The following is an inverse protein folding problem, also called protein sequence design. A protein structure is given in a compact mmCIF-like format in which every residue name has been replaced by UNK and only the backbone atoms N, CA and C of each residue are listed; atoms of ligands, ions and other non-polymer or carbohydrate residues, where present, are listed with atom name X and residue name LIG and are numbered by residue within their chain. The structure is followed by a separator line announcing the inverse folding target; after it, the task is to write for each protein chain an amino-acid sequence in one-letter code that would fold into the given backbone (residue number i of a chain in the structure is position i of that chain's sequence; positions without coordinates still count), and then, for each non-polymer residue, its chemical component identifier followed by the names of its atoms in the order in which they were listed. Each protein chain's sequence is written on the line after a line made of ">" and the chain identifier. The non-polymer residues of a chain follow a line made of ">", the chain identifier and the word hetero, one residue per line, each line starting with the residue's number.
data_IF_709204369596
#
_entry.id   IF_709204369596
#
_cell.length_a   1.000
_cell.length_b   1.000
_cell.length_c   1.000
_cell.angle_alpha   90.00
_cell.angle_beta   90.00
_cell.angle_gamma   90.00
#
_symmetry.space_group_name_H-M   'P 1'
#
loop_
_entity.id
_entity.type
_entity.pdbx_description
1 polymer ?
#
# COMPACT_ATOMS: atom_id res chain seq x y z
N UNK A 1 3.87 -7.77 -13.72
CA UNK A 1 4.73 -6.67 -12.90
C UNK A 1 3.43 -5.38 -12.32
N UNK A 2 3.76 -5.12 -11.32
CA UNK A 2 2.85 -3.59 -10.99
C UNK A 2 3.14 -2.59 -11.43
N UNK A 3 2.40 -1.65 -11.27
CA UNK A 3 3.57 -0.42 -12.13
C UNK A 3 2.43 0.73 -11.54
N UNK A 4 3.07 1.79 -10.99
CA UNK A 4 2.73 3.11 -10.59
C UNK A 4 3.04 3.77 -11.69
N UNK A 5 2.11 5.05 -11.61
CA UNK A 5 2.83 6.09 -12.65
C UNK A 5 2.15 7.42 -11.39
N UNK A 6 2.87 7.96 -11.72
CA UNK A 6 2.34 9.38 -10.35
C UNK A 6 2.93 10.76 -11.69
N UNK A 7 1.77 11.54 -11.93
CA UNK A 7 1.78 12.59 -12.77
C UNK A 7 1.93 13.82 -12.26
N UNK A 8 2.51 14.62 -11.92
CA UNK A 8 2.40 16.15 -11.66
C UNK A 8 1.23 17.29 -12.49
N UNK A 9 0.23 16.83 -11.46
CA UNK A 9 -0.54 18.04 -12.59
C UNK A 9 -0.22 19.84 -12.26
N UNK A 10 0.37 19.80 -11.18
CA UNK A 10 0.72 21.61 -10.67
C UNK A 10 2.15 21.21 -9.62
N UNK A 11 2.41 22.11 -8.93
CA UNK A 11 3.47 22.02 -7.64
C UNK A 11 3.03 21.53 -6.55
N UNK A 12 1.55 21.54 -6.02
CA UNK A 12 0.96 20.78 -5.10
C UNK A 12 -0.08 19.81 -5.52
N UNK A 13 -0.10 18.99 -6.87
CA UNK A 13 -1.47 18.17 -6.95
C UNK A 13 -0.32 17.24 -7.88
N UNK A 14 -0.96 16.19 -8.18
CA UNK A 14 -0.82 15.10 -8.55
C UNK A 14 -1.78 14.30 -9.18
N UNK A 15 -1.84 13.29 -9.97
CA UNK A 15 -2.45 11.98 -10.23
C UNK A 15 -1.63 10.99 -10.35
N UNK A 16 -2.25 9.89 -9.03
CA UNK A 16 -1.73 8.51 -9.42
C UNK A 16 -2.12 7.71 -9.43
N UNK A 17 -1.32 6.40 -10.28
CA UNK A 17 -2.34 5.75 -10.66
C UNK A 17 -1.79 4.48 -10.68
N UNK A 18 -2.32 3.27 -10.40
CA UNK A 18 -1.75 1.50 -9.82
C UNK A 18 -2.28 0.90 -11.08
N UNK A 19 -1.39 0.21 -11.44
CA UNK A 19 -1.95 -1.16 -12.43
C UNK A 19 -1.47 -2.34 -10.88
N UNK A 20 -2.35 -3.29 -10.57
CA UNK A 20 -1.85 -4.36 -10.06
C UNK A 20 -2.07 -5.35 -10.89
N UNK A 21 -0.77 -6.29 -11.27
CA UNK A 21 -0.47 -7.44 -11.66
C UNK A 21 -0.92 -8.31 -10.63
N UNK A 22 -1.59 -9.24 -10.71
CA UNK A 22 -2.23 -10.49 -9.96
C UNK A 22 -2.82 -11.46 -10.44
N UNK A 23 -2.59 -13.22 -9.69
CA UNK A 23 -3.35 -13.91 -10.12
C UNK A 23 -4.74 -14.02 -10.78
N UNK A 24 -5.09 -14.60 -11.73
CA UNK A 24 -6.55 -14.11 -12.48
C UNK A 24 -7.42 -13.84 -11.02
N UNK A 25 -7.06 -15.08 -10.37
CA UNK A 25 -8.80 -16.02 -9.67
C UNK A 25 -8.02 -15.17 -8.10
N UNK A 26 -7.51 -14.35 -8.53
CA UNK A 26 -7.16 -13.12 -6.70
C UNK A 26 -8.31 -11.78 -7.04
N UNK A 27 -9.20 -12.13 -6.78
CA UNK A 27 -10.36 -11.27 -6.66
C UNK A 27 -10.32 -10.01 -6.39
N UNK A 28 -10.80 -8.04 -6.47
CA UNK A 28 -10.59 -7.12 -5.62
C UNK A 28 -12.06 -6.63 -5.24
N UNK A 29 -12.70 -6.34 -4.10
CA UNK A 29 -13.69 -5.06 -3.76
C UNK A 29 -13.35 -3.93 -4.64
N UNK A 30 -14.10 -3.21 -5.43
CA UNK A 30 -13.72 -2.01 -6.37
C UNK A 30 -13.27 -0.93 -4.83
N UNK A 31 -12.57 -0.01 -4.96
CA UNK A 31 -12.52 1.23 -4.40
C UNK A 31 -14.05 1.74 -2.92
N UNK A 32 -13.84 1.70 -1.76
CA UNK A 32 -14.85 2.13 -0.86
C UNK A 32 -13.80 2.63 0.04
N UNK A 33 -14.84 3.91 1.01
CA UNK A 33 -14.54 4.06 2.20
C UNK A 33 -15.22 3.01 3.09
N UNK A 34 -13.53 3.26 4.51
CA UNK A 34 -13.57 2.07 5.58
C UNK A 34 -13.13 2.83 6.67
N UNK A 35 -13.64 2.77 7.72
CA UNK A 35 -13.01 2.80 8.54
C UNK A 35 -11.82 2.02 9.40
N UNK A 36 -10.72 2.38 9.89
CA UNK A 36 -9.44 1.49 10.61
C UNK A 36 -9.24 2.51 12.07
N UNK A 37 -9.51 1.50 12.72
CA UNK A 37 -9.20 2.54 13.98
C UNK A 37 -10.21 3.62 14.23
N UNK A 38 -9.64 4.67 13.97
CA UNK A 38 -10.49 5.92 14.01
C UNK A 38 -10.00 6.91 12.87
N UNK A 39 -9.64 6.22 11.79
CA UNK A 39 -9.51 6.85 10.71
C UNK A 39 -10.39 6.51 9.69
N UNK A 40 -10.73 7.70 8.72
CA UNK A 40 -11.42 7.38 7.30
C UNK A 40 -10.22 6.87 6.51
N UNK A 41 -10.32 6.06 5.62
CA UNK A 41 -9.39 5.46 4.67
C UNK A 41 -10.61 4.95 3.44
N UNK A 42 -9.80 5.52 2.05
CA UNK A 42 -10.38 5.00 0.67
C UNK A 42 -9.51 3.97 0.02
N UNK A 43 -9.92 2.58 -0.20
CA UNK A 43 -9.28 1.68 -1.17
C UNK A 43 -9.78 0.65 -1.40
N UNK A 44 -9.09 -0.06 -2.76
CA UNK A 44 -9.62 -1.40 -3.17
C UNK A 44 -9.32 -2.47 -2.31
N UNK A 45 -10.19 -3.37 -2.12
CA UNK A 45 -9.72 -4.31 -0.79
C UNK A 45 -9.49 -5.93 -1.62
N UNK A 46 -8.40 -6.39 -1.49
CA UNK A 46 -8.00 -8.02 -1.99
C UNK A 46 -9.18 -8.58 -1.14
N UNK A 47 -9.73 -9.11 -1.64
CA UNK A 47 -11.16 -10.21 -0.74
C UNK A 47 -10.28 -11.70 -0.11
N UNK A 48 -9.36 -12.03 -0.50
CA UNK A 48 -8.70 -13.00 0.05
C UNK A 48 -7.92 -12.72 1.46
N UNK A 49 -7.29 -11.47 1.42
CA UNK A 49 -6.26 -11.77 2.58
C UNK A 49 -6.97 -9.99 3.59
N UNK A 50 -8.03 -9.50 2.82
CA UNK A 50 -8.54 -7.95 3.63
C UNK A 50 -7.34 -6.83 3.41
N UNK A 51 -6.44 -7.21 2.70
CA UNK A 51 -5.60 -6.21 2.44
C UNK A 51 -5.63 -5.15 1.52
N UNK A 52 -4.74 -4.17 1.29
CA UNK A 52 -5.14 -3.47 0.23
C UNK A 52 -3.31 -2.94 -0.57
N UNK A 53 -3.16 -2.77 -1.79
CA UNK A 53 -1.80 -2.43 -2.52
C UNK A 53 -1.73 -0.97 -2.19
N UNK A 54 -3.05 -0.38 -1.90
CA UNK A 54 -3.27 1.13 -2.72
C UNK A 54 -4.06 1.94 -1.85
N UNK A 55 -3.86 3.03 -1.08
CA UNK A 55 -4.95 3.52 -0.22
C UNK A 55 -4.95 4.93 -0.26
N UNK A 56 -5.57 5.89 0.56
CA UNK A 56 -5.59 6.98 0.99
C UNK A 56 -6.42 7.20 2.29
N UNK A 57 -5.74 8.07 2.82
CA UNK A 57 -6.58 8.29 4.49
C UNK A 57 -6.80 9.57 4.62
N UNK A 58 -7.75 10.25 5.50
CA UNK A 58 -7.96 11.44 5.95
C UNK A 58 -7.15 12.21 6.29
N UNK A 59 -5.62 11.47 7.14
CA UNK A 59 -4.16 11.92 7.41
C UNK A 59 -3.49 12.45 6.46
N UNK A 60 -4.12 12.70 5.34
CA UNK A 60 -3.16 13.55 4.00
C UNK A 60 -2.46 12.66 3.68
N UNK A 61 -2.67 11.24 3.34
CA UNK A 61 -1.49 9.95 2.68
C UNK A 61 -1.96 9.44 1.83
N UNK A 62 -1.24 9.32 0.84
CA UNK A 62 -1.17 7.98 -0.12
C UNK A 62 -0.41 6.79 0.27
N UNK A 63 -0.83 5.72 0.37
CA UNK A 63 0.15 4.44 0.54
C UNK A 63 0.07 3.51 -0.74
N UNK A 64 0.97 3.59 -1.44
CA UNK A 64 0.96 2.23 -2.55
C UNK A 64 1.98 1.59 -2.50
N UNK A 65 1.87 0.37 -2.12
CA UNK A 65 3.12 -0.77 -1.44
C UNK A 65 3.21 -1.75 -3.22
N UNK A 66 4.62 -1.58 -3.90
CA UNK A 66 5.15 -2.60 -5.24
C UNK A 66 5.74 -3.64 -4.62
N UNK A 67 6.26 -4.24 -5.48
CA UNK A 67 7.11 -5.86 -5.30
C UNK A 67 8.29 -4.54 -5.82
N UNK A 68 9.11 -5.51 -4.45
CA UNK A 68 11.11 -4.58 -5.06
C UNK A 68 11.58 -4.94 -6.06
N UNK A 69 11.48 -3.72 -6.62
CA UNK A 69 12.35 -3.38 -7.24
C UNK A 69 14.16 -3.48 -8.46
N UNK A 70 14.77 -3.69 -7.18
CA UNK A 70 16.52 -4.18 -7.18
C UNK A 70 17.07 -5.49 -7.41
N UNK A 71 16.57 -6.23 -6.64
CA UNK A 71 16.71 -7.38 -6.02
C UNK A 71 15.31 -8.02 -6.16
N UNK A 72 15.08 -9.45 -6.02
CA UNK A 72 14.31 -10.47 -6.49
C UNK A 72 13.86 -10.71 -5.00
N UNK A 73 13.03 -10.80 -4.63
CA UNK A 73 12.53 -10.69 -3.20
C UNK A 73 12.27 -12.61 -2.82
N UNK A 74 13.48 -12.83 -1.80
CA UNK A 74 13.19 -13.76 -1.36
C UNK A 74 12.03 -14.78 -0.83
N UNK A 75 11.92 -15.47 -1.25
CA UNK A 75 10.35 -16.00 -0.59
C UNK A 75 10.66 -16.80 0.76
N UNK A 76 10.28 -16.27 2.21
CA UNK A 76 9.92 -16.89 2.81
C UNK A 76 9.00 -18.28 3.26
N UNK A 77 9.08 -19.21 4.32
CA UNK A 77 8.03 -20.13 4.35
C UNK A 77 6.93 -18.92 5.22
N UNK A 78 7.10 -18.42 5.58
CA UNK A 78 6.11 -17.47 6.75
C UNK A 78 6.19 -15.87 6.71
N UNK A 79 5.51 -15.26 6.45
CA UNK A 79 5.93 -14.02 7.23
C UNK A 79 4.71 -13.59 8.55
N UNK A 80 5.48 -12.38 9.35
CA UNK A 80 4.62 -12.41 10.54
C UNK A 80 3.02 -11.31 9.44
N UNK A 81 3.46 -10.61 8.43
CA UNK A 81 2.35 -9.80 7.91
C UNK A 81 2.61 -9.94 6.36
N UNK A 82 0.90 -9.62 5.96
CA UNK A 82 1.02 -9.70 4.45
C UNK A 82 1.68 -8.12 4.17
N UNK A 83 2.35 -7.90 2.91
CA UNK A 83 2.26 -6.31 2.42
C UNK A 83 0.93 -5.11 2.15
N UNK A 84 -0.26 -6.00 2.01
CA UNK A 84 -1.23 -5.92 2.36
C UNK A 84 -2.18 -4.67 3.62
N UNK A 85 -1.66 -6.09 4.27
CA UNK A 85 -1.63 -5.60 5.98
C UNK A 85 -1.14 -4.17 6.51
N UNK A 86 0.01 -4.24 6.06
CA UNK A 86 1.28 -3.04 5.83
C UNK A 86 0.00 -1.73 5.42
N UNK A 87 0.09 -1.52 4.40
CA UNK A 87 -0.17 -0.85 3.75
C UNK A 87 -1.40 0.15 4.58
N UNK A 88 -2.59 -1.03 5.26
CA UNK A 88 -3.45 -0.19 6.13
C UNK A 88 -2.87 0.04 7.29
N UNK A 89 -1.79 -0.58 8.19
CA UNK A 89 -1.00 0.19 8.93
C UNK A 89 -0.38 1.42 8.84
N UNK A 90 0.09 1.39 7.51
CA UNK A 90 0.66 2.99 7.22
C UNK A 90 -0.23 3.80 7.02
N UNK A 91 -1.22 3.89 6.72
CA UNK A 91 -2.14 4.59 6.00
C UNK A 91 -3.17 5.50 7.40
N UNK A 92 -3.32 4.77 8.37
CA UNK A 92 -3.52 4.98 9.85
C UNK A 92 -2.69 5.39 11.07
N UNK A 93 -1.04 4.87 10.49
CA UNK A 93 -0.48 5.45 11.25
C UNK A 93 0.02 6.93 11.98
N UNK A 94 -0.12 7.05 13.65
CA UNK A 94 0.51 8.78 13.94
C UNK A 94 1.68 9.19 12.82
N UNK A 95 3.05 8.37 13.36
CA UNK A 95 3.89 8.91 12.51
C UNK A 95 4.18 7.69 11.55
N UNK A 96 4.03 8.64 10.12
CA UNK A 96 4.68 7.73 8.88
C UNK A 96 6.07 6.40 8.95
N UNK A 97 6.78 8.01 9.40
CA UNK A 97 8.23 7.78 8.87
C UNK A 97 8.61 6.62 10.23
N UNK A 98 8.41 6.72 11.38
CA UNK A 98 8.24 6.10 12.40
C UNK A 98 7.65 4.66 12.01
N UNK A 99 6.80 4.43 11.71
CA UNK A 99 6.21 3.35 11.05
C UNK A 99 6.63 2.80 9.97
N UNK A 100 7.11 3.16 9.26
CA UNK A 100 8.08 2.77 7.86
C UNK A 100 9.63 2.10 8.74
N UNK A 101 10.25 2.94 9.66
CA UNK A 101 11.15 2.57 10.37
C UNK A 101 11.25 0.88 10.71
N UNK A 102 9.76 0.97 11.56
CA UNK A 102 9.87 -0.28 12.16
C UNK A 102 9.12 -1.69 11.29
N UNK A 103 8.86 -1.15 9.78
CA UNK A 103 8.83 -2.09 8.84
C UNK A 103 10.23 -2.25 7.95
N UNK A 104 11.16 -1.59 8.37
CA UNK A 104 12.02 -1.32 7.33
C UNK A 104 13.17 -2.55 7.89
N UNK A 105 13.45 -2.34 9.21
CA UNK A 105 13.89 -3.53 10.12
C UNK A 105 13.14 -5.26 9.97
N UNK A 106 12.23 -5.09 8.75
CA UNK A 106 11.59 -6.29 8.53
C UNK A 106 11.82 -6.88 6.08
N UNK A 107 12.38 -5.75 5.98
CA UNK A 107 12.63 -5.51 4.60
C UNK A 107 11.51 -5.22 3.76
N UNK A 108 10.94 -4.27 3.90
CA UNK A 108 10.52 -3.27 2.15
C UNK A 108 10.59 -2.52 1.48
N UNK A 109 11.28 -2.70 0.41
CA UNK A 109 11.41 -1.08 -0.49
C UNK A 109 9.76 0.08 -0.61
N UNK A 110 9.92 0.84 0.41
CA UNK A 110 8.86 1.82 0.06
C UNK A 110 9.46 2.77 -0.60
N UNK A 111 8.78 3.18 -2.13
CA UNK A 111 9.36 4.54 -2.58
C UNK A 111 8.01 5.77 -1.74
N UNK A 112 8.75 6.74 -1.22
CA UNK A 112 7.96 7.47 -0.86
C UNK A 112 7.98 8.64 -1.89
N UNK A 113 7.57 9.07 -2.52
CA UNK A 113 7.61 10.18 -2.83
C UNK A 113 6.31 11.55 -2.66
#
# INVERSE_FOLDING_TARGET
>A
MCTVTIVPNGETDFVLTSNRDEAPNRACIAPDFYTVGNTKVLFPKDQLSDGTWIGVSEKQRVICVLNGGFKIHERKSSYRLSRGIITKHLMVAPTIVAAITTYSLMILSLLLW
#
